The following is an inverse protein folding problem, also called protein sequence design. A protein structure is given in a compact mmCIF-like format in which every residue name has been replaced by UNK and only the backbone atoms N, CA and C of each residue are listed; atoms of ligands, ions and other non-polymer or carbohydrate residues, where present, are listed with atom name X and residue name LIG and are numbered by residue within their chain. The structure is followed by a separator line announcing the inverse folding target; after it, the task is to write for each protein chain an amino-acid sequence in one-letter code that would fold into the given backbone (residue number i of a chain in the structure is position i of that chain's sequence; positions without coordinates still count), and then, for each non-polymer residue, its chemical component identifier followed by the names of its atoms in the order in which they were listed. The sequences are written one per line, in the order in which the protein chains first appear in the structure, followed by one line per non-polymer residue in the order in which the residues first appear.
data_IF_221839324368
#
_entry.id   IF_221839324368
#
_cell.length_a   1.000
_cell.length_b   1.000
_cell.length_c   1.000
_cell.angle_alpha   90.00
_cell.angle_beta   90.00
_cell.angle_gamma   90.00
#
_symmetry.space_group_name_H-M   'P 1'
#
loop_
_entity.id
_entity.type
_entity.pdbx_description
1 polymer ?
#
# COMPACT_ATOMS: atom_id res chain seq x y z
N UNK A 1 -114.00 1.13 -23.50
CA UNK A 1 -113.11 2.16 -22.87
C UNK A 1 -111.85 1.42 -21.92
N UNK A 2 -110.73 1.59 -22.47
CA UNK A 2 -109.49 1.51 -21.84
C UNK A 2 -108.79 3.06 -22.01
N UNK A 3 -108.29 3.28 -21.01
CA UNK A 3 -107.40 4.47 -20.55
C UNK A 3 -106.14 4.13 -21.11
N UNK A 4 -105.98 5.37 -22.08
CA UNK A 4 -104.38 5.74 -22.04
C UNK A 4 -102.97 5.57 -20.95
N UNK A 5 -102.01 5.47 -21.21
CA UNK A 5 -100.71 5.50 -20.40
C UNK A 5 -99.61 5.66 -21.62
N UNK A 6 -98.86 6.39 -21.64
CA UNK A 6 -97.64 6.22 -22.27
C UNK A 6 -96.50 6.07 -21.90
N UNK A 7 -95.53 6.16 -23.17
CA UNK A 7 -94.23 5.10 -22.93
C UNK A 7 -92.92 5.84 -22.27
N UNK A 8 -92.30 5.60 -21.53
CA UNK A 8 -90.61 5.99 -21.36
C UNK A 8 -89.63 5.05 -21.31
N UNK A 9 -88.91 5.47 -22.23
CA UNK A 9 -86.80 4.70 -22.61
C UNK A 9 -86.73 4.05 -21.21
N UNK A 10 -86.27 2.90 -21.10
CA UNK A 10 -84.87 2.65 -20.69
C UNK A 10 -83.96 2.25 -21.32
N UNK A 11 -82.88 3.86 -21.36
CA UNK A 11 -80.95 3.41 -21.88
C UNK A 11 -80.41 2.32 -20.50
N UNK A 12 -79.80 1.68 -21.17
CA UNK A 12 -78.68 1.10 -21.11
C UNK A 12 -77.57 0.63 -19.82
N UNK A 13 -77.16 0.04 -19.44
CA UNK A 13 -75.62 -0.47 -19.19
C UNK A 13 -75.31 -1.70 -19.24
N UNK A 14 -74.12 -2.34 -19.74
CA UNK A 14 -73.72 -3.75 -20.18
C UNK A 14 -72.48 -3.56 -19.23
N UNK A 15 -72.73 -4.47 -17.71
CA UNK A 15 -71.70 -4.59 -16.71
C UNK A 15 -70.21 -5.29 -17.00
N UNK A 16 -69.32 -4.42 -17.04
CA UNK A 16 -67.72 -4.57 -17.32
C UNK A 16 -67.76 -5.21 -15.60
N UNK A 17 -67.06 -6.19 -15.63
CA UNK A 17 -66.57 -7.20 -14.70
C UNK A 17 -65.33 -6.74 -14.69
N UNK A 18 -64.94 -5.89 -14.06
CA UNK A 18 -62.82 -5.71 -14.04
C UNK A 18 -62.71 -6.61 -12.58
N UNK A 19 -62.32 -7.39 -13.58
CA UNK A 19 -60.88 -8.71 -12.83
C UNK A 19 -60.12 -8.23 -12.56
N UNK A 20 -60.09 -7.29 -11.53
CA UNK A 20 -58.31 -6.94 -11.27
C UNK A 20 -57.61 -8.57 -11.12
N UNK A 21 -56.90 -8.07 -11.69
CA UNK A 21 -55.82 -9.73 -11.55
C UNK A 21 -54.87 -8.82 -11.09
N UNK A 22 -54.31 -8.74 -9.52
CA UNK A 22 -53.40 -8.37 -8.80
C UNK A 22 -52.91 -9.24 -8.83
N UNK A 23 -51.14 -8.62 -9.69
CA UNK A 23 -49.84 -9.06 -10.16
C UNK A 23 -49.51 -10.17 -8.95
N UNK A 24 -49.24 -11.68 -8.90
CA UNK A 24 -49.06 -12.24 -8.09
C UNK A 24 -47.88 -12.05 -7.72
N UNK A 25 -46.75 -11.37 -7.74
CA UNK A 25 -45.47 -11.51 -7.68
C UNK A 25 -45.82 -10.74 -5.85
N UNK A 26 -46.71 -9.92 -5.55
CA UNK A 26 -46.75 -9.71 -4.39
C UNK A 26 -46.98 -10.52 -2.93
N UNK A 27 -47.27 -11.80 -3.33
CA UNK A 27 -48.38 -12.79 -2.29
C UNK A 27 -46.72 -13.49 -1.36
N UNK A 28 -46.05 -13.94 -2.34
CA UNK A 28 -44.79 -14.94 -2.12
C UNK A 28 -43.13 -14.16 -2.23
N UNK A 29 -42.87 -12.88 -1.91
CA UNK A 29 -41.99 -12.35 -1.83
C UNK A 29 -41.49 -12.07 -0.66
N UNK A 30 -40.12 -12.85 -0.04
CA UNK A 30 -39.55 -12.29 1.26
C UNK A 30 -39.13 -11.01 1.40
N UNK A 31 -38.77 -10.60 2.25
CA UNK A 31 -38.03 -9.09 2.75
C UNK A 31 -37.31 -9.63 3.92
N UNK A 32 -35.82 -8.77 3.88
CA UNK A 32 -34.81 -8.32 4.87
C UNK A 32 -35.11 -7.16 5.21
N UNK A 33 -34.87 -6.54 6.37
CA UNK A 33 -34.99 -5.02 7.30
C UNK A 33 -33.82 -5.63 8.36
N UNK A 34 -33.57 -3.93 9.25
CA UNK A 34 -32.75 -3.95 9.65
C UNK A 34 -32.34 -2.94 9.92
N UNK A 35 -31.58 -2.54 11.15
CA UNK A 35 -30.78 -1.20 11.66
C UNK A 35 -29.13 -1.32 11.24
N UNK A 36 -28.56 -0.55 10.18
CA UNK A 36 -27.05 -0.31 10.51
C UNK A 36 -26.81 0.78 11.25
N UNK A 37 -25.81 -0.36 12.27
CA UNK A 37 -25.12 0.84 13.59
C UNK A 37 -23.51 0.74 13.39
N UNK A 38 -23.08 2.00 13.95
CA UNK A 38 -21.51 1.53 14.13
C UNK A 38 -21.20 0.88 15.61
N UNK A 39 -19.83 0.50 15.37
CA UNK A 39 -19.05 0.15 16.32
C UNK A 39 -19.40 0.48 18.10
N UNK A 40 -19.77 1.80 18.02
CA UNK A 40 -20.16 2.55 19.66
C UNK A 40 -21.96 2.35 19.35
N UNK A 41 -22.77 1.80 18.37
CA UNK A 41 -24.06 1.51 18.60
C UNK A 41 -24.80 2.59 17.93
N UNK A 42 -23.93 3.88 17.09
CA UNK A 42 -24.86 4.70 16.55
C UNK A 42 -25.35 4.64 15.41
N UNK A 43 -26.66 4.89 14.76
CA UNK A 43 -27.23 4.67 13.31
C UNK A 43 -25.75 5.31 12.41
N UNK A 44 -25.77 4.93 11.14
CA UNK A 44 -25.18 4.70 9.99
C UNK A 44 -25.95 5.32 9.21
N UNK A 45 -25.75 6.12 8.32
CA UNK A 45 -26.53 6.80 6.80
C UNK A 45 -25.74 6.18 5.89
N UNK A 46 -26.45 6.11 5.02
CA UNK A 46 -26.08 5.52 3.25
C UNK A 46 -25.47 4.13 3.68
N UNK A 47 -25.11 3.43 4.41
CA UNK A 47 -24.32 2.70 4.72
C UNK A 47 -25.49 1.23 3.56
N UNK A 48 -24.03 0.73 2.70
CA UNK A 48 -24.59 0.10 1.05
C UNK A 48 -25.00 -1.51 1.97
N UNK A 49 -25.76 -1.93 1.52
CA UNK A 49 -26.37 -3.35 1.78
C UNK A 49 -26.67 -4.24 0.53
N UNK A 50 -25.61 -5.08 0.33
CA UNK A 50 -25.82 -5.47 -0.92
C UNK A 50 -25.92 -7.22 -0.76
N UNK A 51 -27.38 -7.64 -1.12
CA UNK A 51 -27.76 -8.75 -1.14
C UNK A 51 -27.52 -9.64 -2.29
N UNK A 52 -26.29 -11.19 -1.92
CA UNK A 52 -26.57 -11.52 -3.30
C UNK A 52 -26.65 -12.91 -3.14
N UNK A 53 -27.81 -13.46 -4.27
CA UNK A 53 -28.61 -14.77 -4.25
C UNK A 53 -27.38 -16.10 -4.74
N UNK A 54 -27.20 -16.90 -3.75
CA UNK A 54 -26.67 -18.27 -3.92
C UNK A 54 -27.20 -19.48 -4.74
N UNK A 55 -28.64 -19.83 -4.78
CA UNK A 55 -29.20 -20.90 -5.58
C UNK A 55 -28.76 -20.91 -6.85
N UNK A 56 -28.56 -20.25 -7.60
CA UNK A 56 -27.66 -20.91 -8.81
C UNK A 56 -27.66 -19.61 -9.65
N UNK A 57 -28.64 -19.28 -10.35
CA UNK A 57 -28.85 -17.98 -11.03
C UNK A 57 -28.45 -16.73 -10.14
N UNK A 58 -27.39 -15.58 -10.80
CA UNK A 58 -26.80 -14.94 -9.90
C UNK A 58 -27.77 -13.63 -10.19
N UNK A 59 -28.49 -13.28 -8.90
CA UNK A 59 -29.51 -12.10 -8.48
C UNK A 59 -28.62 -11.27 -7.06
N UNK A 60 -28.25 -10.01 -7.83
CA UNK A 60 -27.69 -9.08 -6.63
C UNK A 60 -29.04 -8.10 -6.11
N UNK A 61 -29.02 -7.61 -4.97
CA UNK A 61 -29.91 -6.42 -4.95
C UNK A 61 -29.29 -5.14 -3.98
N UNK A 62 -28.85 -4.06 -4.19
CA UNK A 62 -28.61 -3.43 -3.24
C UNK A 62 -29.70 -2.41 -3.11
N UNK A 63 -29.30 -1.97 -1.41
CA UNK A 63 -30.55 -0.79 -0.90
C UNK A 63 -29.51 0.15 -0.07
N UNK A 64 -29.49 1.42 0.35
CA UNK A 64 -28.90 2.03 1.76
C UNK A 64 -29.57 1.92 2.50
N UNK A 65 -29.32 2.49 4.05
CA UNK A 65 -29.66 2.48 4.96
C UNK A 65 -30.07 4.44 5.26
N UNK A 66 -31.06 4.68 5.74
CA UNK A 66 -31.58 6.43 6.12
C UNK A 66 -30.57 6.75 7.37
N UNK A 67 -30.96 7.80 8.00
CA UNK A 67 -30.28 9.03 9.02
C UNK A 67 -30.77 8.28 10.37
N UNK A 68 -31.56 7.04 10.40
CA UNK A 68 -31.87 6.64 11.74
C UNK A 68 -31.22 4.79 11.05
N UNK A 69 -30.54 4.83 10.23
CA UNK A 69 -29.58 3.64 10.20
C UNK A 69 -30.30 2.45 9.50
N UNK A 70 -31.71 2.57 9.31
CA UNK A 70 -32.71 1.28 9.15
C UNK A 70 -32.77 1.45 7.25
N UNK A 71 -32.65 -0.25 6.80
CA UNK A 71 -32.77 0.02 5.59
C UNK A 71 -33.91 -1.29 5.01
N UNK A 72 -34.15 -1.54 4.10
CA UNK A 72 -35.06 -2.59 4.05
C UNK A 72 -35.27 -3.00 2.47
N UNK A 73 -34.66 -4.46 2.17
CA UNK A 73 -34.49 -5.18 1.21
C UNK A 73 -36.02 -6.06 0.61
N UNK A 74 -36.91 -5.27 0.06
CA UNK A 74 -38.53 -6.79 -0.85
C UNK A 74 -37.69 -7.07 -2.01
N UNK A 75 -38.87 -8.22 -2.19
CA UNK A 75 -38.76 -9.09 -3.19
C UNK A 75 -37.80 -10.09 -3.61
N UNK A 76 -37.33 -10.46 -2.51
CA UNK A 76 -36.17 -11.74 -2.52
C UNK A 76 -36.97 -13.18 -2.72
N UNK A 77 -36.42 -13.76 -3.67
CA UNK A 77 -36.67 -15.07 -4.13
C UNK A 77 -36.33 -16.03 -2.63
N UNK A 78 -36.92 -16.90 -2.68
CA UNK A 78 -36.82 -17.76 -1.50
C UNK A 78 -35.49 -18.91 -2.03
N UNK A 79 -34.05 -18.62 -0.89
CA UNK A 79 -33.27 -19.52 -0.81
C UNK A 79 -31.92 -18.61 -0.11
N UNK A 80 -30.45 -19.27 -0.23
CA UNK A 80 -29.40 -18.58 0.42
C UNK A 80 -28.91 -17.46 0.04
N UNK A 81 -28.77 -16.32 0.69
CA UNK A 81 -28.29 -14.93 0.14
C UNK A 81 -26.50 -14.67 1.35
N UNK A 82 -25.75 -14.15 0.48
CA UNK A 82 -24.93 -13.87 1.03
C UNK A 82 -25.16 -12.27 1.30
N UNK A 83 -25.25 -11.72 3.09
CA UNK A 83 -25.73 -10.10 2.64
C UNK A 83 -24.50 -9.32 3.26
N UNK A 84 -23.79 -8.21 2.50
CA UNK A 84 -22.84 -7.75 2.78
C UNK A 84 -23.02 -6.49 3.59
N UNK A 85 -22.97 -5.65 4.11
CA UNK A 85 -23.31 -4.19 4.83
C UNK A 85 -21.51 -3.64 4.61
N UNK A 86 -21.85 -2.46 3.82
CA UNK A 86 -20.79 -1.83 3.93
C UNK A 86 -20.83 0.03 4.70
N UNK A 87 -20.11 -0.08 5.34
CA UNK A 87 -20.23 1.74 5.24
C UNK A 87 -18.34 2.65 5.25
N UNK A 88 -18.81 3.98 4.79
CA UNK A 88 -17.49 4.35 4.18
C UNK A 88 -16.59 4.93 5.62
N UNK A 89 -15.41 4.59 5.58
CA UNK A 89 -14.42 4.54 6.73
C UNK A 89 -14.70 4.07 8.30
N UNK A 90 -15.60 3.16 8.09
CA UNK A 90 -16.46 1.67 9.42
C UNK A 90 -15.68 1.00 9.05
N UNK A 91 -16.36 0.26 7.41
CA UNK A 91 -15.77 -1.16 6.63
C UNK A 91 -16.65 -1.89 6.59
N UNK A 92 -16.71 -3.06 6.68
CA UNK A 92 -17.49 -4.62 5.66
C UNK A 92 -17.84 -5.51 6.38
N UNK A 93 -19.03 -5.90 6.70
CA UNK A 93 -19.56 -7.16 6.86
C UNK A 93 -20.33 -8.23 6.65
N UNK A 94 -20.29 -8.89 6.25
CA UNK A 94 -21.15 -10.22 5.93
C UNK A 94 -21.88 -11.24 6.57
N UNK A 95 -23.19 -11.74 6.44
CA UNK A 95 -24.26 -12.57 6.52
C UNK A 95 -24.12 -13.31 5.65
N UNK A 96 -24.67 -14.98 6.21
CA UNK A 96 -24.73 -16.16 5.50
C UNK A 96 -26.71 -16.29 5.73
N UNK A 97 -27.66 -15.76 5.03
CA UNK A 97 -29.12 -15.80 5.48
C UNK A 97 -29.55 -16.96 4.44
N UNK A 98 -31.07 -17.60 5.48
CA UNK A 98 -31.83 -18.42 4.24
C UNK A 98 -32.86 -17.87 4.42
N UNK A 99 -33.50 -17.44 3.17
CA UNK A 99 -34.83 -16.29 3.27
C UNK A 99 -35.53 -17.53 2.96
N UNK A 100 -37.32 -17.76 3.05
CA UNK A 100 -38.01 -18.22 2.65
C UNK A 100 -39.24 -17.15 2.62
N UNK A 101 -40.14 -18.09 1.57
CA UNK A 101 -41.37 -16.77 0.51
C UNK A 101 -42.09 -16.94 2.15
N UNK A 102 -42.73 -15.41 1.86
CA UNK A 102 -43.71 -14.82 3.10
C UNK A 102 -43.05 -14.75 4.25
N UNK A 103 -41.49 -15.07 4.37
CA UNK A 103 -41.02 -14.57 5.92
C UNK A 103 -40.19 -13.17 5.39
N UNK A 104 -40.29 -12.37 6.84
CA UNK A 104 -39.65 -11.03 7.06
C UNK A 104 -38.24 -11.38 8.16
N UNK A 105 -37.37 -10.87 7.60
CA UNK A 105 -36.21 -11.63 8.04
C UNK A 105 -35.82 -10.41 8.91
N UNK A 106 -34.89 -10.13 10.01
CA UNK A 106 -35.06 -8.94 10.70
C UNK A 106 -33.14 -9.16 10.46
N UNK A 107 -32.18 -7.98 9.85
CA UNK A 107 -30.89 -8.55 10.26
C UNK A 107 -30.80 -7.14 10.75
N UNK A 108 -30.47 -6.74 12.12
CA UNK A 108 -28.96 -5.60 11.98
C UNK A 108 -28.02 -6.25 12.09
N UNK A 109 -26.99 -4.82 11.76
CA UNK A 109 -25.81 -5.39 11.14
C UNK A 109 -24.77 -4.03 11.76
N UNK A 110 -24.18 -4.54 12.51
CA UNK A 110 -23.31 -3.90 13.72
C UNK A 110 -21.96 -3.52 12.85
N UNK A 111 -21.38 -2.41 11.73
CA UNK A 111 -20.29 -2.64 11.35
C UNK A 111 -19.49 -2.62 11.95
N UNK A 112 -18.06 -2.88 11.70
CA UNK A 112 -16.61 -3.12 12.65
C UNK A 112 -15.90 -1.99 12.69
N UNK A 113 -15.24 -1.58 13.85
CA UNK A 113 -14.35 -0.52 13.83
C UNK A 113 -13.49 -0.60 12.51
N UNK A 114 -13.16 0.43 12.36
CA UNK A 114 -12.10 0.68 11.23
C UNK A 114 -10.69 -0.50 11.55
N UNK A 115 -9.92 -0.82 10.45
CA UNK A 115 -8.95 -1.98 10.88
C UNK A 115 -9.56 -2.93 11.52
N UNK A 116 -10.78 -3.41 11.99
CA UNK A 116 -11.05 -4.60 12.11
C UNK A 116 -11.91 -5.40 11.13
N UNK A 117 -11.35 -6.79 10.85
CA UNK A 117 -11.65 -7.37 9.61
C UNK A 117 -13.00 -8.25 10.50
N UNK A 118 -14.16 -9.03 9.35
CA UNK A 118 -14.95 -9.68 9.13
C UNK A 118 -14.20 -11.10 9.17
N UNK A 119 -14.71 -12.03 10.01
CA UNK A 119 -14.32 -13.32 10.48
C UNK A 119 -15.60 -14.44 9.94
N UNK A 120 -16.62 -13.82 9.85
CA UNK A 120 -17.88 -14.28 9.11
C UNK A 120 -18.13 -14.67 8.14
N UNK A 121 -18.16 -16.35 8.28
CA UNK A 121 -19.11 -16.87 6.87
C UNK A 121 -17.35 -17.29 5.81
N UNK A 122 -16.10 -16.92 6.74
CA UNK A 122 -14.72 -17.37 6.45
C UNK A 122 -14.74 -18.90 6.64
N UNK A 123 -13.54 -19.52 5.71
CA UNK A 123 -13.35 -20.64 5.99
C UNK A 123 -11.91 -20.79 7.08
N UNK A 124 -11.60 -21.75 7.92
CA UNK A 124 -9.94 -21.74 9.04
C UNK A 124 -8.93 -21.51 7.86
N UNK A 125 -9.17 -21.52 6.88
CA UNK A 125 -7.91 -21.16 6.07
C UNK A 125 -7.84 -19.84 5.90
N UNK A 126 -9.08 -18.94 5.41
CA UNK A 126 -8.89 -17.74 5.15
C UNK A 126 -9.20 -17.01 6.38
N UNK A 127 -9.31 -17.54 7.98
CA UNK A 127 -9.03 -16.43 8.79
C UNK A 127 -7.45 -16.67 9.12
N UNK A 128 -6.80 -17.91 8.95
CA UNK A 128 -5.91 -18.45 9.29
C UNK A 128 -4.55 -17.28 8.14
N UNK A 129 -5.16 -17.27 7.04
CA UNK A 129 -4.30 -15.97 6.05
C UNK A 129 -4.46 -14.74 6.79
N UNK A 130 -5.67 -14.71 6.79
CA UNK A 130 -5.96 -13.14 7.60
C UNK A 130 -5.36 -12.58 9.07
N UNK A 131 -4.94 -14.03 10.07
CA UNK A 131 -4.36 -13.78 11.17
C UNK A 131 -2.98 -13.88 10.73
N UNK A 132 -2.30 -13.88 10.02
CA UNK A 132 -0.98 -14.21 9.43
C UNK A 132 -0.89 -12.99 8.57
N UNK A 133 -1.55 -12.28 7.82
CA UNK A 133 -1.79 -11.26 7.43
C UNK A 133 -1.22 -9.70 8.39
N UNK A 134 -2.58 -10.01 9.44
CA UNK A 134 -2.53 -8.88 10.56
C UNK A 134 -1.18 -9.31 11.54
N UNK A 135 -0.79 -10.31 11.37
CA UNK A 135 0.54 -10.23 12.62
C UNK A 135 2.15 -9.93 11.84
N UNK A 136 1.85 -10.03 10.57
CA UNK A 136 3.07 -9.93 9.52
C UNK A 136 3.02 -8.41 9.55
N UNK A 137 1.95 -7.39 9.33
CA UNK A 137 1.77 -6.10 9.23
C UNK A 137 2.44 -5.34 10.80
N UNK A 138 1.56 -6.57 12.01
CA UNK A 138 2.35 -5.73 13.20
C UNK A 138 3.43 -6.08 13.42
N UNK A 139 3.78 -6.52 13.09
CA UNK A 139 5.63 -6.89 13.30
C UNK A 139 6.19 -6.29 12.28
N UNK A 140 6.28 -6.18 11.30
CA UNK A 140 7.04 -5.37 9.88
C UNK A 140 6.51 -4.21 10.92
N UNK A 141 5.81 -3.58 10.85
CA UNK A 141 5.69 -1.92 11.53
C UNK A 141 6.71 -1.81 13.18
N UNK A 142 6.01 -2.69 13.90
CA UNK A 142 7.28 -2.52 15.12
C UNK A 142 8.57 -2.96 15.00
N UNK A 143 9.06 -3.52 13.62
CA UNK A 143 10.34 -3.52 13.19
C UNK A 143 10.70 -2.36 12.54
N UNK A 144 9.82 -1.47 12.20
CA UNK A 144 10.14 -0.54 11.28
C UNK A 144 10.25 0.75 12.81
N UNK A 145 9.52 1.11 13.31
CA UNK A 145 9.90 1.68 14.25
C UNK A 145 11.05 1.10 16.03
N UNK A 146 11.04 0.24 15.74
CA UNK A 146 12.66 -0.30 16.66
C UNK A 146 13.75 0.35 16.00
N UNK A 147 13.70 0.08 14.38
CA UNK A 147 15.10 0.42 13.60
C UNK A 147 14.92 1.83 13.95
N UNK A 148 13.89 2.67 13.70
CA UNK A 148 13.89 4.56 13.90
C UNK A 148 14.65 4.69 15.15
N UNK A 149 14.03 3.93 16.31
CA UNK A 149 14.90 3.80 17.28
C UNK A 149 15.85 3.62 17.79
N UNK A 150 16.75 3.24 16.74
CA UNK A 150 18.49 2.53 16.84
C UNK A 150 18.38 1.11 17.60
N UNK A 151 16.96 0.56 17.90
CA UNK A 151 16.94 -0.45 18.42
C UNK A 151 16.82 -1.94 17.64
N UNK A 152 18.09 -1.77 16.66
CA UNK A 152 18.45 -2.69 15.22
C UNK A 152 18.24 -4.39 16.39
N UNK A 153 18.67 -4.59 16.86
CA UNK A 153 18.39 -6.18 17.00
C UNK A 153 16.52 -6.18 17.32
N UNK A 154 16.02 -5.21 18.06
CA UNK A 154 14.79 -5.58 18.03
C UNK A 154 13.80 -5.95 16.98
N UNK A 155 14.35 -4.18 15.94
CA UNK A 155 13.73 -4.59 14.56
C UNK A 155 14.20 -5.49 13.62
N UNK A 156 15.37 -6.33 13.54
CA UNK A 156 15.64 -7.74 12.94
C UNK A 156 14.87 -8.59 13.38
N UNK A 157 14.66 -8.98 14.75
CA UNK A 157 13.69 -9.88 15.68
C UNK A 157 12.26 -9.94 14.63
N UNK A 158 11.83 -8.64 15.02
CA UNK A 158 9.95 -8.00 14.29
C UNK A 158 10.18 -8.52 12.81
N UNK A 159 11.08 -7.96 12.20
CA UNK A 159 11.34 -8.09 11.11
C UNK A 159 11.43 -9.72 10.12
N UNK A 160 12.10 -10.30 11.33
CA UNK A 160 11.85 -11.67 10.75
C UNK A 160 10.75 -12.45 11.12
N UNK A 161 10.52 -12.07 12.22
CA UNK A 161 8.66 -12.76 12.60
C UNK A 161 7.98 -12.64 11.06
N UNK A 162 7.83 -11.03 10.91
CA UNK A 162 7.22 -10.99 9.68
C UNK A 162 7.40 -11.73 8.41
N UNK A 163 9.00 -11.97 8.13
CA UNK A 163 8.89 -12.38 7.19
C UNK A 163 8.40 -14.52 7.37
N UNK A 164 8.88 -14.78 8.10
CA UNK A 164 7.90 -16.00 8.78
C UNK A 164 7.02 -16.26 8.20
N UNK A 165 6.09 -15.03 9.20
CA UNK A 165 4.43 -15.40 8.60
C UNK A 165 4.11 -15.00 7.07
N UNK A 166 4.68 -13.83 6.35
CA UNK A 166 4.87 -13.66 5.13
C UNK A 166 6.47 -14.18 4.06
N UNK A 167 6.83 -15.16 3.53
CA UNK A 167 8.09 -15.40 3.00
C UNK A 167 8.38 -14.25 1.94
N UNK A 168 6.75 -13.94 1.15
CA UNK A 168 7.37 -13.14 0.00
C UNK A 168 7.30 -11.60 0.13
N UNK A 169 7.55 -11.29 1.59
CA UNK A 169 7.60 -9.91 1.80
C UNK A 169 8.29 -9.57 1.21
N UNK A 170 8.95 -8.69 0.43
CA UNK A 170 9.97 -8.53 -0.49
C UNK A 170 10.31 -6.91 0.62
N UNK A 171 9.62 -6.28 0.97
CA UNK A 171 9.77 -4.89 1.53
C UNK A 171 9.95 -5.36 2.86
N UNK A 172 9.87 -6.57 3.83
CA UNK A 172 10.22 -7.19 5.05
C UNK A 172 11.57 -7.59 4.54
N UNK A 173 11.91 -8.38 3.64
CA UNK A 173 13.26 -8.82 3.56
C UNK A 173 13.96 -7.19 3.04
N UNK A 174 14.08 -6.12 2.52
CA UNK A 174 14.29 -5.21 2.15
C UNK A 174 14.82 -4.22 3.94
N UNK A 175 14.09 -4.21 4.50
CA UNK A 175 14.11 -3.34 5.41
C UNK A 175 14.87 -4.39 7.05
N UNK A 176 14.93 -5.68 6.76
CA UNK A 176 15.75 -6.60 7.36
C UNK A 176 17.11 -6.25 7.12
N UNK A 177 17.54 -6.62 5.61
CA UNK A 177 18.91 -6.19 5.02
C UNK A 177 19.49 -4.58 5.57
N UNK A 178 19.23 -4.06 5.70
CA UNK A 178 19.12 -2.60 6.03
C UNK A 178 19.61 -2.54 7.52
N UNK A 179 18.85 -3.18 8.27
CA UNK A 179 19.01 -3.42 9.76
C UNK A 179 20.34 -4.10 10.07
N UNK A 180 20.06 -5.27 9.34
CA UNK A 180 21.95 -6.12 9.42
C UNK A 180 22.84 -5.06 8.93
N UNK A 181 22.49 -4.44 7.64
CA UNK A 181 23.65 -3.59 7.28
C UNK A 181 23.96 -2.60 8.66
N UNK A 182 23.17 -2.08 9.38
CA UNK A 182 23.72 -1.28 10.56
C UNK A 182 24.00 -1.79 11.58
N UNK A 183 23.65 -3.18 11.87
CA UNK A 183 24.49 -4.16 12.68
C UNK A 183 25.87 -4.40 13.05
N UNK A 184 26.21 -4.63 11.35
CA UNK A 184 27.79 -4.62 10.59
C UNK A 184 27.72 -5.77 10.31
N UNK A 185 26.33 -6.71 10.41
CA UNK A 185 25.90 -7.88 10.06
C UNK A 185 25.81 -8.38 8.29
N UNK A 186 27.05 -8.06 7.82
CA UNK A 186 27.21 -7.61 6.12
C UNK A 186 26.49 -9.07 5.18
N UNK A 187 27.01 -9.92 5.43
CA UNK A 187 26.48 -11.43 4.73
C UNK A 187 25.02 -11.85 5.14
N UNK A 188 24.67 -11.09 6.03
CA UNK A 188 22.93 -11.37 6.65
C UNK A 188 22.29 -10.22 5.41
N UNK A 189 22.26 -9.53 5.93
CA UNK A 189 21.73 -7.93 5.12
C UNK A 189 21.77 -8.01 3.59
N UNK A 190 23.32 -8.75 2.94
CA UNK A 190 23.36 -9.18 1.52
C UNK A 190 22.34 -10.89 1.62
N UNK A 191 22.14 -11.57 2.08
CA UNK A 191 20.92 -12.40 1.96
C UNK A 191 19.77 -12.22 1.37
N UNK A 192 19.51 -10.96 2.58
CA UNK A 192 18.13 -10.65 2.76
C UNK A 192 18.03 -9.59 1.61
N UNK A 193 18.32 -9.19 0.80
CA UNK A 193 18.49 -8.05 0.08
C UNK A 193 18.28 -8.48 -1.63
N UNK A 194 19.46 -9.70 -1.43
CA UNK A 194 19.24 -10.77 -2.40
C UNK A 194 17.81 -11.18 -3.08
N UNK A 195 17.39 -11.81 -1.97
CA UNK A 195 16.09 -12.68 -1.67
C UNK A 195 14.64 -11.40 -1.99
N UNK A 196 15.58 -9.90 -1.22
CA UNK A 196 14.19 -9.08 -1.78
C UNK A 196 14.27 -8.65 -3.37
N UNK A 197 15.36 -8.71 -4.11
CA UNK A 197 15.40 -8.44 -5.21
C UNK A 197 14.56 -9.38 -6.33
N UNK A 198 14.89 -10.32 -5.65
CA UNK A 198 14.19 -11.83 -5.96
C UNK A 198 12.65 -11.98 -6.22
N UNK A 199 11.91 -11.15 -4.94
CA UNK A 199 10.92 -10.95 -4.88
C UNK A 199 10.26 -9.78 -5.69
N UNK A 200 10.72 -8.76 -5.39
CA UNK A 200 10.76 -7.22 -5.66
C UNK A 200 11.78 -6.47 -6.77
N UNK A 201 12.29 -7.31 -8.42
CA UNK A 201 13.08 -6.83 -9.31
C UNK A 201 13.11 -5.44 -9.39
N UNK A 202 11.80 -4.41 -9.16
CA UNK A 202 12.30 -3.20 -9.55
C UNK A 202 12.12 -2.46 -8.47
N UNK A 203 12.59 -3.13 -7.56
CA UNK A 203 12.64 -2.41 -5.93
C UNK A 203 14.38 -1.89 -5.91
N UNK A 204 14.04 -0.24 -6.60
CA UNK A 204 15.56 0.14 -6.62
C UNK A 204 16.11 0.49 -5.40
N UNK A 205 15.33 0.63 -3.94
CA UNK A 205 15.98 0.58 -2.68
C UNK A 205 16.50 -0.35 -2.00
N UNK A 206 16.40 -1.12 -2.29
CA UNK A 206 16.98 -2.93 -2.27
C UNK A 206 18.55 -2.99 -3.09
N UNK A 207 18.69 -2.42 -4.47
CA UNK A 207 19.58 -2.71 -4.86
C UNK A 207 20.63 -1.41 -4.05
N UNK A 208 20.04 -0.29 -4.17
CA UNK A 208 21.22 1.10 -3.30
C UNK A 208 21.43 0.60 -2.29
N UNK A 209 21.01 0.01 -1.38
CA UNK A 209 21.25 -1.23 -0.05
C UNK A 209 22.28 -1.86 -0.43
N UNK A 210 21.53 -2.87 -1.61
CA UNK A 210 22.82 -3.94 -1.73
C UNK A 210 24.19 -3.37 -2.38
N UNK A 211 24.31 -2.29 -2.94
CA UNK A 211 25.45 -1.71 -3.61
C UNK A 211 26.17 -0.55 -1.85
N UNK A 212 25.83 -0.41 -0.67
CA UNK A 212 26.23 -0.12 0.22
C UNK A 212 26.70 -1.20 0.97
N UNK A 213 26.28 -2.45 1.21
CA UNK A 213 26.63 -3.87 1.43
C UNK A 213 27.89 -4.34 0.90
N UNK A 214 28.06 -4.21 -0.63
CA UNK A 214 29.16 -4.34 -1.09
C UNK A 214 30.40 -3.61 -1.12
N UNK A 215 30.23 -2.41 -0.88
CA UNK A 215 31.28 -1.30 -0.22
C UNK A 215 31.60 -1.28 0.38
N UNK A 216 31.00 -2.13 1.97
CA UNK A 216 31.43 -2.24 3.16
C UNK A 216 32.25 -3.67 3.21
N UNK A 217 32.05 -4.40 2.23
CA UNK A 217 32.40 -5.91 1.90
C UNK A 217 33.54 -5.53 1.10
N UNK A 218 33.59 -4.35 0.52
CA UNK A 218 35.33 -4.07 -0.54
C UNK A 218 35.14 -5.09 -1.51
N UNK A 219 33.61 -5.57 -2.48
CA UNK A 219 33.25 -5.60 -3.56
C UNK A 219 33.12 -4.74 -4.45
N UNK A 220 34.15 -3.78 -4.82
CA UNK A 220 33.70 -2.67 -5.64
C UNK A 220 32.57 -3.00 -6.74
N UNK A 221 32.71 -3.68 -7.67
CA UNK A 221 32.86 -3.99 -8.86
C UNK A 221 31.13 -4.11 -8.75
N UNK A 222 30.58 -5.56 -7.74
CA UNK A 222 29.34 -5.81 -7.30
C UNK A 222 28.47 -4.55 -7.00
N UNK A 223 28.99 -3.63 -5.96
CA UNK A 223 28.37 -1.83 -5.80
C UNK A 223 28.42 -1.40 -6.89
N UNK A 224 28.77 -1.15 -7.84
CA UNK A 224 28.71 -0.63 -9.28
C UNK A 224 27.66 -1.21 -9.80
N UNK A 225 27.85 -2.71 -10.34
CA UNK A 225 26.76 -3.15 -11.04
C UNK A 225 24.68 -2.66 -10.34
N UNK A 226 25.17 -3.02 -8.52
CA UNK A 226 23.74 -2.74 -8.14
C UNK A 226 23.58 -1.17 -7.95
N UNK A 227 24.45 -0.08 -8.21
CA UNK A 227 24.34 0.90 -8.09
C UNK A 227 23.44 1.64 -9.19
N UNK A 228 23.97 0.60 -10.70
CA UNK A 228 23.89 0.97 -12.16
C UNK A 228 22.55 0.15 -11.78
N UNK A 229 21.71 -0.66 -11.39
CA UNK A 229 20.62 -1.11 -11.68
C UNK A 229 19.48 -0.47 -10.95
N UNK A 230 19.99 -0.16 -9.62
CA UNK A 230 18.94 1.27 -9.16
C UNK A 230 18.59 1.86 -10.16
N UNK A 231 20.04 2.26 -10.29
CA UNK A 231 19.65 3.89 -11.67
C UNK A 231 19.02 3.45 -12.65
N UNK A 232 18.71 2.27 -13.34
CA UNK A 232 18.07 1.56 -14.27
C UNK A 232 16.56 1.69 -14.50
N UNK A 233 16.39 0.97 -13.07
CA UNK A 233 14.97 1.12 -12.57
C UNK A 233 14.17 2.70 -12.19
N UNK A 234 14.77 3.35 -11.53
CA UNK A 234 14.46 4.66 -11.43
C UNK A 234 14.45 5.42 -12.82
N UNK A 235 15.58 5.52 -13.79
CA UNK A 235 15.68 5.85 -14.77
C UNK A 235 14.55 5.64 -15.96
N UNK A 236 13.88 4.25 -16.20
CA UNK A 236 12.64 3.84 -16.73
C UNK A 236 13.54 3.52 -18.14
N UNK A 237 12.81 2.85 -19.33
CA UNK A 237 12.81 2.10 -20.26
C UNK A 237 13.72 3.20 -21.21
N UNK A 238 12.94 4.89 -20.95
CA UNK A 238 13.41 5.95 -21.84
C UNK A 238 14.67 7.14 -21.07
N UNK A 239 15.90 5.80 -20.81
CA UNK A 239 17.08 6.62 -20.59
C UNK A 239 17.60 8.05 -20.35
N UNK A 240 16.76 8.78 -19.33
CA UNK A 240 16.59 9.94 -19.49
C UNK A 240 16.34 10.48 -17.72
N UNK A 241 17.21 10.44 -17.35
CA UNK A 241 17.35 10.99 -16.17
C UNK A 241 17.89 10.12 -14.98
N UNK A 242 19.19 10.24 -14.62
CA UNK A 242 20.23 9.34 -13.83
C UNK A 242 19.33 9.66 -12.32
N UNK A 243 19.37 8.76 -11.59
CA UNK A 243 19.21 9.34 -10.29
C UNK A 243 20.40 9.96 -9.57
N UNK A 244 20.49 10.84 -9.22
CA UNK A 244 22.36 11.28 -8.68
C UNK A 244 22.44 10.64 -7.51
N UNK A 245 21.65 9.62 -6.86
CA UNK A 245 22.09 9.20 -5.60
C UNK A 245 22.95 7.86 -5.86
N UNK A 246 22.08 7.14 -6.99
CA UNK A 246 23.23 5.85 -7.24
C UNK A 246 23.93 6.06 -8.33
N UNK A 247 24.18 7.42 -9.18
CA UNK A 247 25.39 7.87 -9.42
C UNK A 247 26.43 8.09 -8.98
N UNK A 248 26.01 8.41 -7.86
CA UNK A 248 26.93 8.58 -6.95
C UNK A 248 27.52 7.58 -5.94
N UNK A 249 26.61 6.68 -5.79
CA UNK A 249 27.27 5.63 -5.46
C UNK A 249 27.97 4.69 -6.11
N UNK A 250 27.67 4.95 -7.50
CA UNK A 250 28.75 3.96 -8.69
C UNK A 250 30.58 4.99 -8.01
N UNK A 251 30.40 6.62 -7.98
CA UNK A 251 31.34 7.16 -7.85
C UNK A 251 31.92 6.83 -6.30
N UNK A 252 31.41 6.60 -5.62
CA UNK A 252 31.94 5.84 -4.11
C UNK A 252 32.37 4.61 -4.74
N UNK A 253 31.80 3.62 -5.31
CA UNK A 253 32.13 2.27 -5.62
C UNK A 253 33.62 2.20 -6.39
N UNK A 254 33.62 3.11 -7.28
CA UNK A 254 35.21 3.40 -7.73
C UNK A 254 36.38 4.12 -7.47
N UNK A 255 35.89 5.32 -6.16
CA UNK A 255 36.91 5.69 -5.39
C UNK A 255 37.37 4.44 -4.39
N UNK A 256 36.66 3.44 -3.38
CA UNK A 256 36.59 2.55 -3.18
C UNK A 256 37.83 1.91 -3.98
N UNK A 257 37.64 1.40 -4.97
CA UNK A 257 38.68 0.72 -6.01
C UNK A 257 39.93 1.19 -6.10
N UNK A 258 40.15 2.18 -6.07
CA UNK A 258 41.03 3.18 -6.19
C UNK A 258 41.09 3.49 -7.50
N UNK A 259 39.74 3.36 -8.33
CA UNK A 259 39.60 4.09 -9.87
C UNK A 259 39.42 5.66 -9.93
N UNK A 260 40.20 6.41 -9.53
CA UNK A 260 40.12 8.03 -9.09
C UNK A 260 39.16 8.88 -10.49
N UNK A 261 40.24 7.89 -11.47
CA UNK A 261 39.48 8.95 -12.13
C UNK A 261 38.27 8.92 -13.03
N UNK A 262 37.57 7.61 -12.80
CA UNK A 262 36.27 7.02 -12.69
C UNK A 262 35.61 7.62 -12.10
N UNK A 263 35.72 7.75 -10.87
CA UNK A 263 35.10 8.18 -9.38
C UNK A 263 34.59 9.45 -9.94
N UNK A 264 35.71 10.00 -10.52
CA UNK A 264 35.61 11.43 -10.73
C UNK A 264 34.41 12.26 -11.83
N UNK A 265 34.50 11.04 -12.63
CA UNK A 265 33.26 11.37 -13.58
C UNK A 265 31.94 11.19 -13.02
N UNK A 266 31.75 10.49 -12.21
CA UNK A 266 31.06 9.94 -11.56
C UNK A 266 30.41 11.20 -10.61
N UNK A 267 31.01 11.93 -9.60
CA UNK A 267 30.74 13.06 -9.03
C UNK A 267 30.37 13.91 -9.88
N UNK A 268 30.90 14.11 -10.98
CA UNK A 268 30.71 15.74 -12.01
C UNK A 268 28.75 15.01 -12.58
N UNK A 269 29.41 14.26 -12.48
CA UNK A 269 28.07 13.61 -13.47
C UNK A 269 26.57 13.95 -12.25
N UNK A 270 26.53 13.16 -11.46
CA UNK A 270 25.62 13.37 -10.12
C UNK A 270 25.34 15.01 -9.57
N UNK A 271 26.55 15.74 -10.06
CA UNK A 271 25.95 17.52 -9.70
C UNK A 271 25.89 17.97 -11.30
N UNK A 272 25.96 17.01 -12.04
CA UNK A 272 24.84 17.58 -13.15
C UNK A 272 23.44 16.86 -13.22
N UNK A 273 23.00 15.94 -12.88
CA UNK A 273 21.70 15.58 -12.59
C UNK A 273 20.74 16.33 -11.31
N UNK A 274 21.71 16.37 -10.00
CA UNK A 274 21.74 17.14 -8.85
C UNK A 274 22.45 18.24 -8.15
N UNK A 275 22.72 19.57 -8.95
CA UNK A 275 23.56 20.80 -8.55
C UNK A 275 23.53 21.09 -7.32
N UNK A 276 22.21 20.02 -6.62
CA UNK A 276 22.56 20.55 -4.91
C UNK A 276 22.90 19.40 -4.15
N UNK A 277 23.45 18.55 -4.28
CA UNK A 277 24.25 17.11 -4.25
C UNK A 277 25.99 17.68 -3.11
N UNK A 278 25.48 17.88 -1.87
CA UNK A 278 26.66 18.62 -1.07
C UNK A 278 28.02 17.29 -1.58
N UNK A 279 27.54 16.40 -0.91
CA UNK A 279 28.30 15.35 -1.06
C UNK A 279 29.32 14.99 -1.92
N UNK A 280 28.86 15.37 -3.12
CA UNK A 280 30.09 14.79 -4.27
C UNK A 280 30.59 16.33 -4.62
N UNK A 281 30.54 17.37 -4.18
CA UNK A 281 31.56 18.48 -4.36
C UNK A 281 32.84 17.83 -3.11
N UNK A 282 32.15 17.78 -2.14
CA UNK A 282 33.48 17.08 -1.12
C UNK A 282 34.18 15.96 -1.82
N UNK A 283 33.88 14.63 -2.52
CA UNK A 283 34.80 13.69 -3.25
C UNK A 283 35.41 14.26 -5.14
N UNK A 284 34.51 15.53 -4.89
CA UNK A 284 35.58 15.90 -6.62
C UNK A 284 36.85 16.62 -5.55
N UNK A 285 36.46 17.53 -4.58
CA UNK A 285 37.30 17.94 -3.84
C UNK A 285 38.75 16.98 -3.68
N UNK A 286 38.66 15.86 -3.20
CA UNK A 286 39.24 14.57 -2.73
C UNK A 286 39.98 14.06 -4.13
N UNK A 287 39.10 13.70 -5.02
CA UNK A 287 39.92 13.30 -6.56
C UNK A 287 40.45 13.97 -7.31
N UNK A 288 40.27 15.77 -7.16
CA UNK A 288 40.75 16.75 -7.30
C UNK A 288 42.40 16.63 -6.82
N UNK A 289 42.62 16.57 -5.48
CA UNK A 289 43.64 16.45 -4.55
C UNK A 289 44.89 15.27 -5.13
N UNK A 290 43.94 14.14 -5.46
CA UNK A 290 44.37 13.34 -5.70
C UNK A 290 45.22 13.28 -6.89
N UNK A 291 44.47 14.12 -7.70
CA UNK A 291 45.16 13.65 -9.36
C UNK A 291 46.27 15.69 -9.02
N UNK A 292 46.50 15.59 -7.91
CA UNK A 292 47.42 17.27 -7.67
C UNK A 292 47.18 18.57 -8.14
N UNK A 293 45.54 18.61 -8.00
CA UNK A 293 44.98 19.72 -8.89
C UNK A 293 44.66 20.32 -7.27
N UNK A 294 45.67 20.80 -6.53
CA UNK A 294 45.09 21.52 -5.18
C UNK A 294 44.04 22.79 -5.30
N UNK A 295 44.60 23.86 -6.11
CA UNK A 295 43.26 25.01 -6.44
C UNK A 295 42.28 24.11 -6.70
N UNK A 296 41.98 23.48 -7.58
CA UNK A 296 40.36 23.32 -7.95
C UNK A 296 39.69 21.86 -6.80
N UNK A 297 40.37 21.04 -5.99
CA UNK A 297 40.33 20.84 -4.69
C UNK A 297 39.57 21.71 -3.48
N UNK A 298 40.89 22.96 -3.51
CA UNK A 298 40.39 24.05 -2.34
C UNK A 298 38.70 24.76 -2.73
N UNK A 299 38.47 24.69 -3.96
CA UNK A 299 37.45 25.30 -4.36
C UNK A 299 36.23 24.49 -4.35
N UNK A 300 36.29 23.23 -4.35
CA UNK A 300 35.00 22.33 -3.85
C UNK A 300 34.87 22.00 -2.89
N UNK A 301 35.81 22.05 -1.97
CA UNK A 301 35.58 22.24 -0.70
C UNK A 301 35.03 23.14 -0.09
N UNK A 302 35.31 24.26 -0.44
CA UNK A 302 34.61 25.33 -0.29
C UNK A 302 33.32 25.50 -0.40
N UNK A 303 32.61 25.38 -1.75
CA UNK A 303 31.57 24.91 -2.22
C UNK A 303 30.85 23.72 -1.46
N UNK A 304 31.52 22.47 -1.15
CA UNK A 304 30.77 21.83 0.02
C UNK A 304 30.32 22.68 1.31
N UNK A 305 31.80 23.05 2.18
CA UNK A 305 31.42 24.17 3.31
C UNK A 305 30.41 24.97 3.63
N UNK A 306 30.34 26.46 2.13
CA UNK A 306 29.19 26.50 2.38
C UNK A 306 27.75 26.05 2.15
N UNK A 307 27.90 25.07 1.44
CA UNK A 307 26.14 24.34 1.34
C UNK A 307 26.10 23.89 2.48
N UNK A 308 27.16 22.93 3.30
CA UNK A 308 26.51 21.92 4.13
C UNK A 308 27.61 22.37 5.32
N UNK A 309 27.59 23.38 6.39
CA UNK A 309 28.50 24.02 6.96
C UNK A 309 28.12 22.43 7.97
N UNK A 310 27.41 21.87 8.43
CA UNK A 310 27.27 20.91 9.58
C UNK A 310 27.02 19.75 9.15
N UNK A 311 27.60 19.67 7.61
CA UNK A 311 27.66 18.32 7.50
C UNK A 311 28.63 17.01 7.55
N UNK A 312 28.75 15.95 7.31
CA UNK A 312 29.24 15.09 7.94
C UNK A 312 30.31 15.19 7.74
N UNK A 313 31.39 15.70 6.42
CA UNK A 313 32.63 15.97 6.04
C UNK A 313 32.94 17.30 6.62
N UNK A 314 32.20 18.44 6.75
CA UNK A 314 32.24 19.72 6.93
C UNK A 314 33.82 20.31 7.85
N UNK A 315 33.84 19.89 8.62
CA UNK A 315 34.98 19.81 9.80
C UNK A 315 36.75 19.40 9.03
N UNK A 316 36.49 18.43 8.34
CA UNK A 316 37.51 17.26 7.70
C UNK A 316 37.61 18.45 6.53
N UNK A 317 36.61 18.85 5.92
CA UNK A 317 36.99 20.01 4.51
C UNK A 317 37.89 21.17 4.62
N UNK A 318 37.16 21.85 5.67
CA UNK A 318 37.97 23.15 6.65
C UNK A 318 39.10 23.18 7.03
N UNK A 319 39.41 21.76 7.48
CA UNK A 319 41.10 21.90 8.07
C UNK A 319 41.55 21.59 6.92
N UNK A 320 40.84 20.77 5.40
CA UNK A 320 42.36 20.57 4.47
C UNK A 320 41.98 22.18 3.58
N UNK A 321 41.27 22.59 3.75
CA UNK A 321 40.97 23.88 2.85
C UNK A 321 42.42 24.99 3.85
N UNK A 322 42.20 25.03 5.18
CA UNK A 322 43.06 26.02 5.73
C UNK A 322 44.63 25.60 5.83
N UNK A 323 44.86 24.04 5.14
CA UNK A 323 46.48 23.43 5.15
C UNK A 323 46.23 23.88 3.50
N UNK A 324 46.07 24.04 2.67
CA UNK A 324 46.10 23.97 1.56
C UNK A 324 46.06 25.34 0.66
N UNK A 325 45.21 26.14 1.43
CA UNK A 325 44.56 27.35 0.91
C UNK A 325 46.34 28.18 1.08
N UNK A 326 46.22 29.01 0.43
CA UNK A 326 47.78 29.80 0.57
C UNK A 326 47.72 31.43 1.35
#
# INVERSE_FOLDING_TARGET
MPVSRPIAPILLAAAVAVVLVQPMFAQNSARIFGVVSDHEGNPVEDATILLEFQGGITRSFETTSNDEGEYIQMGLASGPYIVTVTAEGIGALRYSVRVSAGEEFELDAQVLAPGQVDRTGLSAEEIAELDAREATAGAFAGGLEAARGGNYDEAAQLLTEAIESTPDCGECLRNLGIVEYQRGNHDEAEQALLRATEIAPDDAAAFDTLAAVYNAQRRFDDAGEASAEASRIRGGATGGGGDAGAVFNQGLAAWNAGRTDEARGHFEQTLELDPSHGEANYWLGMASLNAGQIAEAVTYWQTYVEREPDGRFAAQASGLIAQLAP
#
